data_IF_049836480386
#
_entry.id   IF_049836480386
#
_cell.length_a   1.000
_cell.length_b   1.000
_cell.length_c   1.000
_cell.angle_alpha   90.00
_cell.angle_beta   90.00
_cell.angle_gamma   90.00
#
_symmetry.space_group_name_H-M   'P 1'
#
loop_
_entity.id
_entity.type
_entity.pdbx_description
1 polymer ?
#
# COMPACT_ATOMS: atom_id res chain seq x y z
N UNK A 1 -21.49 -27.96 4.05
CA UNK A 1 -22.27 -27.24 4.88
C UNK A 1 -22.84 -25.80 4.83
N UNK A 2 -24.63 -25.56 4.52
CA UNK A 2 -25.16 -24.21 5.09
C UNK A 2 -24.56 -23.85 6.08
N UNK A 3 -24.09 -22.38 5.96
CA UNK A 3 -24.33 -21.58 6.99
C UNK A 3 -25.64 -21.26 8.19
N UNK A 4 -25.79 -21.39 9.20
CA UNK A 4 -26.62 -20.56 9.96
C UNK A 4 -26.86 -19.26 10.22
N UNK A 5 -28.15 -19.09 10.27
CA UNK A 5 -28.46 -17.40 10.23
C UNK A 5 -27.48 -16.98 11.72
N UNK A 6 -27.40 -17.82 12.75
CA UNK A 6 -26.82 -17.41 14.01
C UNK A 6 -25.26 -16.95 13.71
N UNK A 7 -24.48 -18.23 12.94
CA UNK A 7 -23.01 -17.91 12.52
C UNK A 7 -22.89 -16.96 11.35
N UNK A 8 -24.00 -17.01 10.35
CA UNK A 8 -23.74 -15.21 9.55
C UNK A 8 -23.75 -13.91 10.59
N UNK A 9 -25.01 -13.90 11.39
CA UNK A 9 -25.02 -12.86 12.20
C UNK A 9 -23.45 -12.77 13.17
N UNK A 10 -23.31 -13.99 13.70
CA UNK A 10 -21.98 -13.80 14.02
C UNK A 10 -20.84 -12.94 13.65
N UNK A 11 -20.60 -13.49 12.32
CA UNK A 11 -19.91 -13.11 11.21
C UNK A 11 -20.12 -11.69 11.41
N UNK A 12 -21.28 -11.38 10.56
CA UNK A 12 -21.26 -9.75 11.00
C UNK A 12 -21.19 -9.29 12.05
N UNK A 13 -21.26 -9.38 13.08
CA UNK A 13 -21.18 -8.57 14.18
C UNK A 13 -19.33 -8.53 14.65
N UNK A 14 -18.83 -9.39 14.59
CA UNK A 14 -17.48 -9.67 14.70
C UNK A 14 -16.61 -8.75 13.43
N UNK A 15 -17.28 -8.38 12.61
CA UNK A 15 -16.14 -7.96 11.48
C UNK A 15 -15.54 -9.10 10.76
N UNK A 16 -16.03 -10.68 10.47
CA UNK A 16 -14.99 -11.18 10.07
C UNK A 16 -14.74 -10.90 8.53
N UNK A 17 -13.73 -10.79 8.12
CA UNK A 17 -13.32 -11.00 6.69
C UNK A 17 -13.31 -12.39 6.37
N UNK A 18 -13.12 -13.49 6.83
CA UNK A 18 -12.84 -14.90 6.38
C UNK A 18 -14.59 -15.51 5.90
N UNK A 19 -15.54 -14.69 6.12
CA UNK A 19 -16.78 -14.96 5.29
C UNK A 19 -17.18 -14.09 4.28
N UNK A 20 -16.21 -13.17 4.27
CA UNK A 20 -16.30 -12.81 2.28
C UNK A 20 -16.66 -13.34 1.22
N UNK A 21 -17.49 -12.89 1.24
CA UNK A 21 -17.94 -13.62 -0.92
C UNK A 21 -18.32 -15.22 -0.34
N UNK A 22 -18.26 -15.62 0.61
CA UNK A 22 -19.21 -16.79 1.24
C UNK A 22 -20.67 -16.34 1.47
N UNK A 23 -21.21 -15.19 2.43
CA UNK A 23 -22.01 -14.65 2.19
C UNK A 23 -22.40 -13.24 1.73
N UNK A 24 -23.60 -12.86 2.13
CA UNK A 24 -23.83 -11.15 1.78
C UNK A 24 -24.99 -10.45 2.79
N UNK A 25 -25.35 -9.69 3.47
CA UNK A 25 -26.43 -9.34 4.32
C UNK A 25 -26.56 -8.06 3.80
N UNK A 26 -28.15 -7.89 3.63
CA UNK A 26 -28.97 -7.02 3.18
C UNK A 26 -29.39 -5.94 4.25
N UNK A 27 -29.44 -4.59 4.39
CA UNK A 27 -30.47 -3.99 5.59
C UNK A 27 -31.72 -3.40 4.32
N UNK A 28 -32.74 -4.13 5.45
CA UNK A 28 -34.35 -3.65 4.56
C UNK A 28 -34.28 -2.25 4.65
N UNK A 29 -34.17 -1.23 5.88
CA UNK A 29 -34.38 -0.05 6.01
C UNK A 29 -33.25 0.72 5.03
N UNK A 30 -32.27 0.87 4.85
CA UNK A 30 -31.29 1.48 3.67
C UNK A 30 -31.20 0.98 2.64
N UNK A 31 -31.89 -0.46 2.56
CA UNK A 31 -31.68 -0.75 0.90
C UNK A 31 -30.16 -0.58 0.43
N UNK A 32 -29.77 -1.18 1.03
CA UNK A 32 -28.21 -1.71 1.04
C UNK A 32 -27.72 -2.92 1.04
N UNK A 33 -27.33 -3.54 0.80
CA UNK A 33 -26.33 -5.10 1.07
C UNK A 33 -24.56 -4.68 0.93
N UNK A 34 -24.43 -5.63 2.01
CA UNK A 34 -22.66 -5.55 2.39
C UNK A 34 -22.05 -6.58 2.63
N UNK A 35 -20.93 -6.77 2.47
CA UNK A 35 -19.77 -8.14 2.98
C UNK A 35 -20.07 -8.26 4.60
N UNK A 36 -19.92 -9.46 4.85
CA UNK A 36 -19.36 -9.74 6.67
C UNK A 36 -18.61 -8.40 7.21
N UNK A 37 -17.42 -8.24 6.61
CA UNK A 37 -16.23 -7.58 7.34
C UNK A 37 -16.61 -6.15 7.17
N UNK A 38 -18.21 -5.59 6.93
CA UNK A 38 -17.85 -4.10 6.42
C UNK A 38 -18.22 -3.16 7.16
N UNK A 39 -17.10 -2.12 7.65
CA UNK A 39 -16.99 -1.65 9.03
C UNK A 39 -18.17 -0.80 9.36
N UNK A 40 -19.27 -0.64 8.31
CA UNK A 40 -20.35 0.17 8.66
C UNK A 40 -21.07 -0.11 9.60
N UNK A 41 -21.65 1.06 10.45
CA UNK A 41 -22.82 1.43 11.48
C UNK A 41 -23.24 0.02 11.39
N UNK A 42 -23.11 -1.01 12.55
CA UNK A 42 -24.14 -2.13 12.48
C UNK A 42 -25.58 -2.14 12.93
N UNK A 43 -26.34 -2.78 11.93
CA UNK A 43 -27.59 -2.27 11.49
C UNK A 43 -28.16 -3.93 12.90
N UNK A 44 -29.75 -2.94 13.08
CA UNK A 44 -30.45 -3.62 13.82
C UNK A 44 -30.64 -5.26 13.17
N UNK A 45 -30.73 -6.36 14.09
CA UNK A 45 -30.45 -7.70 13.50
C UNK A 45 -32.23 -8.18 12.82
N UNK A 46 -33.42 -7.76 13.33
CA UNK A 46 -34.57 -7.68 12.88
C UNK A 46 -34.71 -6.96 11.45
N UNK A 47 -33.78 -6.19 10.73
CA UNK A 47 -33.66 -5.52 9.94
C UNK A 47 -32.57 -6.23 8.44
N UNK A 48 -32.19 -6.93 8.93
CA UNK A 48 -30.91 -7.86 8.34
C UNK A 48 -31.42 -9.40 7.76
N UNK A 49 -31.42 -9.44 5.97
CA UNK A 49 -31.53 -10.21 5.23
C UNK A 49 -30.34 -10.92 5.05
N UNK A 50 -29.89 -12.12 4.59
CA UNK A 50 -28.64 -12.63 4.06
C UNK A 50 -29.24 -13.25 3.15
N UNK A 51 -27.81 -13.19 1.93
CA UNK A 51 -27.88 -13.65 0.70
C UNK A 51 -26.39 -14.79 0.72
N UNK A 52 -27.07 -15.70 -0.15
CA UNK A 52 -25.84 -16.43 -0.95
C UNK A 52 -24.81 -16.09 -1.83
N UNK A 53 -25.72 -15.17 -2.66
CA UNK A 53 -25.26 -14.97 -4.15
C UNK A 53 -25.43 -13.14 -4.24
N UNK A 54 -25.00 -12.12 -4.57
CA UNK A 54 -25.15 -10.77 -5.01
C UNK A 54 -26.46 -10.82 -6.21
N UNK A 55 -26.66 -11.52 -7.04
CA UNK A 55 -27.68 -11.27 -7.80
C UNK A 55 -29.15 -11.78 -6.96
N UNK A 56 -28.58 -12.56 -5.83
CA UNK A 56 -30.07 -12.70 -4.85
C UNK A 56 -30.23 -11.16 -4.42
N UNK A 57 -29.34 -10.19 -3.33
CA UNK A 57 -29.86 -8.91 -3.27
C UNK A 57 -29.81 -7.94 -4.00
N UNK A 58 -29.49 -7.97 -5.60
CA UNK A 58 -30.32 -7.37 -6.28
C UNK A 58 -31.98 -7.61 -6.93
N UNK A 59 -32.18 -8.82 -6.45
CA UNK A 59 -33.73 -9.09 -6.72
C UNK A 59 -34.45 -8.82 -5.74
N UNK A 60 -33.69 -8.46 -4.49
CA UNK A 60 -34.35 -7.82 -3.44
C UNK A 60 -34.38 -6.50 -3.21
N UNK A 61 -33.64 -5.62 -4.87
CA UNK A 61 -33.51 -4.24 -4.68
C UNK A 61 -33.35 -3.38 -4.18
N UNK A 62 -31.98 -4.41 -3.48
CA UNK A 62 -30.76 -3.86 -2.95
C UNK A 62 -29.42 -3.27 -3.15
N UNK A 63 -29.31 -1.75 -3.19
CA UNK A 63 -27.90 -1.69 -3.71
C UNK A 63 -26.82 -2.45 -3.23
N UNK A 64 -25.48 -2.17 -3.73
CA UNK A 64 -23.97 -2.27 -2.90
C UNK A 64 -23.99 -1.30 -2.53
N UNK A 65 -23.06 -1.48 -1.44
CA UNK A 65 -22.60 -0.79 -0.42
C UNK A 65 -21.75 -0.33 -1.08
N UNK A 66 -21.08 1.28 -0.74
CA UNK A 66 -20.50 2.21 -1.11
C UNK A 66 -18.72 2.00 -0.62
N UNK A 67 -18.95 1.45 1.02
CA UNK A 67 -18.01 1.31 1.58
C UNK A 67 -17.10 -0.18 1.68
N UNK A 68 -17.52 -1.36 1.28
CA UNK A 68 -17.54 -2.94 1.01
C UNK A 68 -17.56 -3.41 0.07
N UNK A 69 -18.17 -2.69 -1.16
CA UNK A 69 -18.04 -2.69 -2.13
C UNK A 69 -18.65 -3.91 -2.94
N UNK A 70 -19.56 -4.93 -2.20
CA UNK A 70 -19.90 -5.89 -2.40
C UNK A 70 -19.91 -6.33 -3.83
N UNK A 71 -20.52 -5.48 -4.62
CA UNK A 71 -20.84 -6.12 -5.93
C UNK A 71 -19.03 -6.15 -7.12
N UNK A 72 -18.02 -6.12 -6.12
CA UNK A 72 -16.52 -6.36 -6.83
C UNK A 72 -16.57 -7.65 -6.57
N UNK A 73 -15.72 -8.58 -7.18
CA UNK A 73 -15.03 -9.50 -6.61
C UNK A 73 -14.02 -9.84 -5.93
N UNK A 74 -12.84 -8.96 -5.79
CA UNK A 74 -12.05 -8.39 -5.20
C UNK A 74 -12.31 -6.97 -4.49
N UNK A 75 -12.08 -6.34 -2.83
CA UNK A 75 -12.48 -5.35 -2.29
C UNK A 75 -11.23 -5.20 -1.76
N UNK A 76 -10.10 -4.77 -2.18
CA UNK A 76 -8.68 -4.53 -0.93
C UNK A 76 -8.49 -3.08 -1.61
N UNK A 77 -9.38 -2.04 -0.66
CA UNK A 77 -8.49 -0.58 -1.29
C UNK A 77 -7.52 -0.32 -0.75
N UNK A 78 -6.86 -0.92 0.52
CA UNK A 78 -5.78 -0.85 1.10
C UNK A 78 -4.79 -1.20 0.19
N UNK A 79 -4.81 -2.14 -0.32
CA UNK A 79 -3.67 -3.31 -0.78
C UNK A 79 -3.63 -2.26 -2.69
N UNK A 80 -4.88 -2.45 -2.99
CA UNK A 80 -4.73 -1.31 -4.34
C UNK A 80 -4.16 0.29 -3.72
N UNK A 81 -4.15 0.80 -3.28
CA UNK A 81 -3.70 2.08 -2.50
C UNK A 81 -2.09 1.50 -2.57
N UNK A 82 -1.65 0.34 -2.03
CA UNK A 82 -0.33 0.85 -1.65
C UNK A 82 0.62 -0.05 -2.48
N UNK A 83 -0.39 -0.63 -3.53
CA UNK A 83 0.60 -0.96 -5.06
C UNK A 83 0.80 0.50 -5.93
N UNK A 84 -0.47 1.13 -6.04
CA UNK A 84 -0.13 2.61 -6.59
C UNK A 84 0.74 3.37 -5.80
N UNK A 85 0.94 3.38 -4.66
CA UNK A 85 2.23 4.50 -3.90
C UNK A 85 3.67 3.58 -3.73
N UNK A 86 3.29 2.27 -4.14
CA UNK A 86 4.79 1.80 -4.57
C UNK A 86 5.19 1.91 -5.73
N UNK A 87 4.41 1.40 -6.70
CA UNK A 87 4.57 2.30 -8.19
C UNK A 87 5.25 3.89 -8.19
N UNK A 88 4.21 5.10 -7.67
CA UNK A 88 5.08 6.21 -7.43
C UNK A 88 5.84 6.20 -7.13
N UNK A 89 6.64 5.44 -6.14
CA UNK A 89 8.05 5.90 -5.31
C UNK A 89 9.16 5.07 -6.34
N UNK A 90 8.73 4.18 -6.69
CA UNK A 90 9.92 3.61 -7.72
C UNK A 90 9.79 4.24 -8.94
N UNK A 91 9.33 5.46 -9.26
CA UNK A 91 9.41 5.99 -10.36
C UNK A 91 9.96 7.15 -10.04
N UNK A 92 9.41 8.11 -9.14
CA UNK A 92 9.09 9.44 -8.73
C UNK A 92 11.11 9.61 -7.55
N UNK A 93 11.08 8.08 -6.94
CA UNK A 93 12.10 8.65 -5.75
C UNK A 93 13.16 9.37 -6.07
N UNK A 94 13.85 10.00 -6.97
CA UNK A 94 14.46 10.86 -7.29
C UNK A 94 13.96 12.16 -7.20
N UNK A 95 13.30 12.39 -7.40
CA UNK A 95 12.24 13.59 -7.65
C UNK A 95 10.85 14.08 -6.36
N UNK A 96 11.77 14.45 -5.19
CA UNK A 96 10.83 14.55 -3.85
C UNK A 96 9.68 15.59 -4.25
N UNK A 97 9.83 16.70 -5.32
CA UNK A 97 8.29 17.45 -4.87
C UNK A 97 7.45 16.61 -6.05
N UNK A 98 7.71 16.05 -6.96
CA UNK A 98 6.98 15.19 -7.85
C UNK A 98 6.08 14.09 -6.67
N UNK A 99 7.54 13.14 -6.31
CA UNK A 99 6.82 11.99 -5.38
C UNK A 99 5.76 12.71 -4.30
N UNK A 100 6.24 13.92 -3.80
CA UNK A 100 5.07 14.24 -2.69
C UNK A 100 3.80 14.92 -3.00
N UNK A 101 3.33 15.17 -4.84
CA UNK A 101 2.36 15.72 -4.95
C UNK A 101 1.89 14.61 -5.51
N UNK A 102 2.78 13.53 -6.17
CA UNK A 102 1.55 12.43 -6.69
C UNK A 102 1.13 11.53 -5.45
N UNK A 103 1.82 11.13 -4.14
CA UNK A 103 1.30 10.69 -3.34
C UNK A 103 0.34 11.67 -2.21
N UNK A 104 0.05 12.43 -3.01
CA UNK A 104 -1.02 13.34 -2.01
C UNK A 104 -2.36 13.17 -3.05
N UNK A 105 -2.25 12.41 -4.20
CA UNK A 105 -3.64 12.92 -4.63
C UNK A 105 -3.79 11.50 -4.53
N UNK A 106 -3.26 10.51 -4.19
CA UNK A 106 -4.10 9.55 -3.49
C UNK A 106 -5.17 9.66 -2.17
N UNK A 107 -5.15 10.66 -1.88
CA UNK A 107 -6.17 10.75 -1.47
C UNK A 107 -6.34 10.53 -0.07
N UNK A 108 -5.14 9.98 0.59
CA UNK A 108 -5.32 9.58 1.85
C UNK A 108 -4.63 10.28 2.76
N UNK A 109 -5.48 10.53 4.13
CA UNK A 109 -4.40 11.21 5.17
C UNK A 109 -3.07 10.46 5.29
N UNK A 110 -1.93 11.37 5.51
CA UNK A 110 -0.86 11.00 5.77
C UNK A 110 -0.23 10.12 6.86
N UNK A 111 -0.86 10.38 7.96
CA UNK A 111 -1.20 9.68 9.02
C UNK A 111 -1.28 8.09 8.75
N UNK A 112 -2.47 8.04 8.20
CA UNK A 112 -3.24 6.44 7.85
C UNK A 112 -2.50 6.01 6.70
N UNK A 113 -1.91 6.77 5.68
CA UNK A 113 -0.90 6.33 5.01
C UNK A 113 0.57 5.59 5.62
N UNK A 114 1.21 6.28 6.47
CA UNK A 114 2.08 5.75 7.16
C UNK A 114 2.14 4.62 7.76
N UNK A 115 1.12 4.45 8.59
CA UNK A 115 0.21 3.29 9.26
C UNK A 115 0.40 1.82 8.35
N UNK A 116 -0.44 2.14 6.94
CA UNK A 116 -0.74 1.25 6.11
C UNK A 116 0.44 1.04 5.37
N UNK A 117 1.35 2.03 5.26
CA UNK A 117 2.52 1.30 4.02
C UNK A 117 3.55 0.49 5.54
N UNK A 118 3.60 1.12 6.59
CA UNK A 118 4.54 0.45 7.36
C UNK A 118 4.30 -0.95 8.10
N UNK A 119 2.58 -1.06 7.46
CA UNK A 119 2.10 -2.55 8.14
C UNK A 119 2.58 -3.66 6.97
N UNK A 120 2.64 -3.14 5.54
CA UNK A 120 2.60 -3.74 4.36
C UNK A 120 4.03 -3.61 3.90
N UNK A 121 4.93 -3.40 4.28
CA UNK A 121 6.42 -3.14 4.00
C UNK A 121 7.46 -3.18 4.82
N UNK A 122 6.61 -2.80 6.49
CA UNK A 122 8.07 -3.25 7.84
C UNK A 122 8.80 -1.73 7.64
N UNK A 123 8.37 -1.04 6.85
CA UNK A 123 9.39 0.17 6.94
C UNK A 123 8.33 1.60 6.58
N UNK A 124 8.57 3.02 6.87
CA UNK A 124 8.16 4.20 6.25
C UNK A 124 8.46 4.40 5.17
N UNK A 125 7.34 4.94 4.44
CA UNK A 125 7.62 5.61 3.15
C UNK A 125 8.95 6.54 2.95
N UNK A 126 9.45 7.03 4.07
CA UNK A 126 10.99 8.25 3.52
C UNK A 126 11.92 6.93 4.05
N UNK A 127 12.00 6.18 4.73
CA UNK A 127 12.92 4.79 5.02
C UNK A 127 12.77 4.05 3.15
N UNK A 128 11.72 4.04 2.54
CA UNK A 128 11.68 3.25 1.49
C UNK A 128 12.50 4.18 0.59
N UNK A 129 11.68 4.99 0.44
CA UNK A 129 12.47 6.39 -0.75
C UNK A 129 13.84 6.60 -0.65
N UNK A 130 14.27 6.73 0.37
CA UNK A 130 15.61 6.22 0.64
C UNK A 130 16.53 5.41 0.60
N UNK A 131 16.44 4.55 0.80
CA UNK A 131 16.49 3.07 0.17
C UNK A 131 16.48 2.67 -1.51
N UNK A 132 15.42 3.43 -2.29
CA UNK A 132 15.26 3.36 -3.86
C UNK A 132 16.62 4.63 -4.10
N UNK A 133 17.37 5.59 -3.41
CA UNK A 133 17.97 6.69 -3.45
C UNK A 133 19.34 6.06 -3.17
N UNK A 134 19.38 4.85 -2.04
CA UNK A 134 20.67 4.34 -1.91
C UNK A 134 21.28 3.14 -3.04
N UNK A 135 20.31 2.48 -3.46
CA UNK A 135 20.28 1.57 -4.64
C UNK A 135 20.95 2.40 -6.29
N UNK A 136 20.11 3.27 -6.36
CA UNK A 136 20.33 3.91 -7.56
C UNK A 136 21.41 4.74 -7.48
N UNK A 137 22.24 4.90 -6.60
CA UNK A 137 23.61 5.95 -6.03
C UNK A 137 24.75 4.62 -6.28
N UNK A 138 24.37 3.27 -5.59
CA UNK A 138 25.01 2.32 -5.66
C UNK A 138 25.71 1.94 -7.35
N UNK A 139 24.37 1.66 -7.81
CA UNK A 139 24.08 1.61 -9.49
C UNK A 139 25.40 2.94 -10.38
N UNK A 140 24.89 3.83 -10.11
CA UNK A 140 25.85 5.21 -10.57
C UNK A 140 27.27 4.99 -10.33
N UNK A 141 27.73 4.64 -8.64
CA UNK A 141 29.18 4.57 -8.66
C UNK A 141 29.71 3.81 -9.16
N UNK A 142 28.69 2.28 -9.42
CA UNK A 142 29.63 1.35 -10.27
C UNK A 142 29.72 1.19 -11.56
N UNK A 143 28.75 2.13 -12.23
CA UNK A 143 28.86 2.11 -13.90
C UNK A 143 28.95 3.68 -14.68
N UNK A 144 29.28 4.55 -13.52
CA UNK A 144 29.88 5.80 -14.07
C UNK A 144 30.70 6.09 -13.28
N UNK A 145 31.49 7.18 -13.91
CA UNK A 145 32.95 8.35 -13.46
C UNK A 145 32.36 9.66 -12.62
N UNK A 146 31.01 9.90 -13.25
CA UNK A 146 30.35 10.74 -12.68
C UNK A 146 30.72 11.62 -11.38
N UNK A 147 31.03 12.59 -11.23
CA UNK A 147 31.48 13.24 -9.40
C UNK A 147 30.39 12.90 -8.67
N UNK A 148 30.68 12.77 -7.10
CA UNK A 148 29.61 12.04 -5.82
C UNK A 148 28.30 12.96 -5.83
N UNK A 149 28.65 14.24 -6.05
CA UNK A 149 27.47 15.45 -5.94
C UNK A 149 26.40 15.18 -6.70
N UNK A 150 26.93 14.76 -8.22
CA UNK A 150 26.11 14.41 -9.82
C UNK A 150 25.22 13.06 -9.00
N UNK A 151 26.03 12.24 -8.18
CA UNK A 151 25.76 10.86 -7.97
C UNK A 151 24.46 10.89 -7.03
N UNK A 152 24.99 12.38 -5.64
CA UNK A 152 23.62 12.42 -5.07
C UNK A 152 22.40 13.53 -5.73
N UNK A 153 22.65 13.69 -6.16
CA UNK A 153 21.60 14.78 -7.37
C UNK A 153 20.80 13.66 -8.03
N UNK A 154 21.22 13.06 -8.86
CA UNK A 154 20.69 12.29 -9.90
C UNK A 154 19.97 11.33 -9.00
N UNK A 155 20.39 10.57 -8.09
CA UNK A 155 19.76 9.78 -6.68
C UNK A 155 18.78 10.18 -5.99
N UNK A 156 18.60 11.80 -6.36
CA UNK A 156 17.23 12.57 -5.46
C UNK A 156 18.06 13.11 -3.71
N UNK A 157 18.84 12.94 -3.27
CA UNK A 157 19.63 13.67 -2.15
C UNK A 157 19.60 15.12 -2.36
N UNK A 158 18.99 15.79 -1.20
CA UNK A 158 18.82 17.49 -1.45
C UNK A 158 20.06 17.81 -1.18
N UNK A 159 21.53 17.61 -0.60
CA UNK A 159 22.59 17.34 0.07
C UNK A 159 23.58 16.41 0.08
N UNK A 160 24.85 17.02 -0.01
CA UNK A 160 26.18 15.78 0.21
C UNK A 160 25.82 15.06 1.77
N UNK A 161 25.94 15.73 2.58
CA UNK A 161 25.71 15.74 3.90
C UNK A 161 24.77 14.59 4.06
N UNK A 162 23.52 14.80 4.03
CA UNK A 162 22.50 13.32 3.81
C UNK A 162 22.77 12.40 3.24
N UNK A 163 23.48 12.66 2.04
CA UNK A 163 23.48 11.46 0.94
C UNK A 163 24.95 10.59 1.64
N UNK A 164 25.68 11.09 2.05
CA UNK A 164 26.72 10.61 2.99
C UNK A 164 26.49 9.73 4.29
N UNK A 165 25.80 10.35 4.90
CA UNK A 165 25.39 9.96 6.19
C UNK A 165 23.66 8.67 6.00
N UNK A 166 23.17 8.94 4.83
CA UNK A 166 22.22 7.52 4.74
C UNK A 166 22.98 6.55 3.97
N UNK A 167 24.00 7.05 2.84
CA UNK A 167 24.51 6.14 2.19
C UNK A 167 25.39 5.00 3.34
N UNK A 168 26.44 5.50 4.05
CA UNK A 168 26.90 5.14 5.08
C UNK A 168 26.16 4.22 6.15
N UNK A 169 25.19 4.53 6.61
CA UNK A 169 24.01 4.42 7.46
C UNK A 169 23.69 2.63 6.75
N UNK A 170 23.39 2.46 5.22
CA UNK A 170 22.73 1.28 4.92
C UNK A 170 23.96 0.36 3.94
N UNK A 171 24.87 0.62 3.57
CA UNK A 171 26.30 0.21 2.59
C UNK A 171 27.00 -0.25 3.87
N UNK A 172 27.56 0.43 4.83
CA UNK A 172 29.06 0.49 5.39
C UNK A 172 30.20 0.78 5.11
N UNK A 173 30.02 1.34 3.45
CA UNK A 173 31.08 2.11 3.38
C UNK A 173 30.83 3.19 2.99
N UNK A 174 31.56 4.36 2.76
CA UNK A 174 31.64 5.82 2.15
C UNK A 174 31.47 5.84 0.35
N UNK A 175 30.40 6.24 -0.15
CA UNK A 175 30.48 6.38 -1.68
C UNK A 175 31.68 6.59 -2.52
N UNK A 176 33.05 6.92 -1.69
CA UNK A 176 34.05 6.69 -2.54
C UNK A 176 34.81 5.39 -2.10
N UNK A 177 34.33 5.07 -0.84
CA UNK A 177 34.97 3.30 -0.44
C UNK A 177 34.63 2.55 -1.76
N UNK A 178 33.11 3.04 -1.49
CA UNK A 178 31.96 1.82 -1.98
C UNK A 178 32.46 1.60 -3.79
N UNK A 179 32.79 2.95 -4.41
CA UNK A 179 33.18 2.77 -5.89
C UNK A 179 34.53 2.42 -6.27
N UNK A 180 35.78 2.79 -5.21
CA UNK A 180 36.86 1.86 -5.50
C UNK A 180 36.72 0.34 -5.39
N UNK A 181 35.83 0.16 -4.03
CA UNK A 181 35.39 -1.59 -4.47
C UNK A 181 35.29 -2.03 -5.56
N UNK A 182 34.09 -1.19 -6.05
CA UNK A 182 33.47 -1.93 -7.59
C UNK A 182 34.90 -1.80 -8.78
N UNK A 183 35.38 -0.65 -8.94
CA UNK A 183 36.63 -1.27 -9.68
C UNK A 183 37.45 -1.59 -9.79
N UNK A 184 37.80 -2.29 -8.66
CA UNK A 184 39.28 -3.30 -8.33
C UNK A 184 38.49 -4.62 -8.55
N UNK A 185 36.68 -4.90 -8.47
CA UNK A 185 36.49 -6.21 -9.09
C UNK A 185 36.18 -6.37 -10.98
N UNK A 186 36.06 -4.77 -11.46
CA UNK A 186 35.77 -5.33 -12.65
C UNK A 186 37.21 -5.29 -13.40
N UNK A 187 38.64 -5.38 -12.48
CA UNK A 187 39.81 -5.68 -14.14
C UNK A 187 40.08 -7.35 -13.65
N UNK A 188 39.26 -7.79 -13.07
CA UNK A 188 38.94 -9.59 -13.14
C UNK A 188 38.30 -10.37 -13.67
N UNK A 189 37.57 -9.72 -14.69
CA UNK A 189 36.84 -10.52 -15.18
C UNK A 189 36.91 -10.65 -17.15
#
# INVERSE_FOLDING_TARGET
MALTNQEKWNAVIHNDPSYDGVFFYGVKTTGIFCRPSCKSKQPLKANVVFFDTIAQAYAHRLRPCKRCRPDLLEFRPMLDLLEKAKHIFDTYFSDRHKLATEIKELGVSQNHFIQLFRKQFTMTPVEYANKLRVEKAMQLLANTDTTILNIAMLSGFGSLSTFYDFFKKQVGLSPKEYRKTQNTNGDKK
#
